data_IF_315055521575
#
_entry.id   IF_315055521575
#
_cell.length_a   1.000
_cell.length_b   1.000
_cell.length_c   1.000
_cell.angle_alpha   90.00
_cell.angle_beta   90.00
_cell.angle_gamma   90.00
#
_symmetry.space_group_name_H-M   'P 1'
#
loop_
_entity.id
_entity.type
_entity.pdbx_description
1 polymer ?
#
# COMPACT_ATOMS: atom_id res chain seq x y z
N UNK A 1 17.74 -14.27 0.81
CA UNK A 1 16.65 -12.94 1.39
C UNK A 1 15.00 -13.75 1.24
N UNK A 2 14.82 -13.47 2.33
CA UNK A 2 13.44 -14.30 2.13
C UNK A 2 12.53 -14.02 1.34
N UNK A 3 11.91 -15.02 0.78
CA UNK A 3 10.51 -14.71 -0.27
C UNK A 3 9.07 -14.49 0.47
N UNK A 4 8.76 -13.00 0.46
CA UNK A 4 7.86 -11.88 0.74
C UNK A 4 6.74 -12.78 0.84
N UNK A 5 5.75 -13.33 1.37
CA UNK A 5 4.16 -13.54 1.64
C UNK A 5 3.11 -12.55 1.53
N UNK A 6 3.53 -11.86 1.73
CA UNK A 6 2.57 -9.89 1.95
C UNK A 6 2.99 -9.60 1.42
N UNK A 7 2.78 -8.63 0.51
CA UNK A 7 2.76 -7.21 -0.35
C UNK A 7 2.15 -6.20 0.10
N UNK A 8 2.29 -5.05 0.76
CA UNK A 8 1.26 -3.95 0.72
C UNK A 8 1.52 -2.45 -0.52
N UNK A 9 0.69 -2.26 -1.15
CA UNK A 9 1.08 -1.51 -2.57
C UNK A 9 0.17 -0.04 -1.56
N UNK A 10 0.47 1.19 -1.79
CA UNK A 10 -0.05 2.52 -1.13
C UNK A 10 0.05 3.47 -2.44
N UNK A 11 -0.56 3.41 -2.84
CA UNK A 11 -1.34 4.89 -3.98
C UNK A 11 -2.67 5.19 -3.98
N UNK A 12 -2.76 6.48 -3.16
CA UNK A 12 -4.16 7.54 -2.47
C UNK A 12 -4.41 8.71 -4.17
N UNK A 13 -3.72 8.52 -4.84
CA UNK A 13 -3.59 9.32 -6.20
C UNK A 13 -5.18 9.38 -6.79
N UNK A 14 -5.40 10.14 -8.34
CA UNK A 14 -6.29 9.71 -9.32
C UNK A 14 -6.20 8.63 -10.01
N UNK A 15 -7.07 8.17 -10.68
CA UNK A 15 -6.93 7.39 -11.57
C UNK A 15 -6.07 6.80 -12.15
N UNK A 16 -5.20 8.13 -12.81
CA UNK A 16 -4.17 8.09 -13.53
C UNK A 16 -2.82 7.50 -12.97
N UNK A 17 -2.71 8.04 -11.87
CA UNK A 17 -1.41 6.97 -10.90
C UNK A 17 -1.76 5.89 -10.55
N UNK A 18 -3.17 5.28 -10.78
CA UNK A 18 -3.33 3.91 -9.80
C UNK A 18 -2.95 3.15 -11.53
N UNK A 19 -3.56 3.66 -12.66
CA UNK A 19 -3.38 3.05 -13.89
C UNK A 19 -2.05 2.73 -13.94
N UNK A 20 -0.75 3.83 -14.34
CA UNK A 20 0.23 4.07 -14.18
C UNK A 20 1.62 2.50 -12.99
N UNK A 21 0.48 2.84 -12.01
CA UNK A 21 1.21 1.28 -10.90
C UNK A 21 0.42 -0.10 -11.11
N UNK A 22 0.03 -0.22 -11.92
CA UNK A 22 -0.80 -1.49 -11.99
C UNK A 22 0.43 -2.33 -12.92
N UNK A 23 1.28 -2.00 -13.35
CA UNK A 23 2.55 -3.39 -14.08
C UNK A 23 3.13 -3.38 -13.19
N UNK A 24 3.63 -2.78 -12.37
CA UNK A 24 4.08 -3.15 -11.06
C UNK A 24 3.34 -4.64 -10.33
N UNK A 25 2.00 -4.31 -10.27
CA UNK A 25 1.47 -6.08 -9.73
C UNK A 25 1.82 -7.09 -10.51
N UNK A 26 1.38 -7.43 -11.58
CA UNK A 26 2.35 -7.91 -12.68
C UNK A 26 3.58 -7.97 -12.61
N UNK A 27 4.62 -7.72 -12.46
CA UNK A 27 6.01 -7.60 -12.25
C UNK A 27 6.11 -8.54 -11.06
N UNK A 28 5.62 -7.88 -9.62
CA UNK A 28 5.55 -8.55 -8.35
C UNK A 28 4.77 -9.90 -8.48
N UNK A 29 3.87 -9.74 -9.32
CA UNK A 29 3.34 -11.26 -8.91
C UNK A 29 3.91 -12.08 -9.73
N UNK A 30 4.54 -12.46 -10.66
CA UNK A 30 5.52 -13.00 -11.58
C UNK A 30 7.18 -13.39 -10.70
N UNK A 31 7.43 -12.58 -10.10
CA UNK A 31 9.07 -12.52 -9.02
C UNK A 31 8.61 -13.13 -7.88
N UNK A 32 7.49 -13.16 -7.08
CA UNK A 32 6.74 -13.67 -6.24
C UNK A 32 5.10 -14.59 -6.68
N UNK A 33 4.98 -15.08 -6.51
CA UNK A 33 3.55 -15.86 -7.37
C UNK A 33 3.09 -16.39 -6.34
N UNK A 34 3.95 -16.84 -5.23
CA UNK A 34 2.83 -16.95 -4.09
C UNK A 34 2.34 -15.90 -2.97
N UNK A 35 2.78 -14.82 -3.45
CA UNK A 35 2.72 -13.71 -2.39
C UNK A 35 1.17 -13.16 -2.57
N UNK A 36 0.08 -12.86 -1.53
CA UNK A 36 -0.69 -12.13 -1.31
C UNK A 36 -0.38 -10.76 -2.00
N UNK A 37 -0.71 -9.56 -2.77
CA UNK A 37 -0.49 -8.40 -2.92
C UNK A 37 -2.15 -7.66 -2.53
N UNK A 38 -2.30 -6.86 -1.49
CA UNK A 38 -2.83 -5.81 -1.42
C UNK A 38 -2.59 -4.65 -1.88
N UNK A 39 -3.79 -3.45 -2.22
CA UNK A 39 -3.69 -2.40 -2.74
C UNK A 39 -4.19 -1.59 -2.39
N UNK A 40 -4.06 -0.49 -1.04
CA UNK A 40 -4.52 0.88 -0.74
C UNK A 40 -4.83 1.92 -1.79
N UNK A 41 -6.12 2.17 -2.13
CA UNK A 41 -6.06 3.45 -3.24
C UNK A 41 -7.99 4.19 -2.01
N UNK A 42 -8.38 5.11 -3.28
CA UNK A 42 -9.31 5.85 -2.91
C UNK A 42 -10.67 5.19 -3.71
N UNK A 43 -12.27 5.56 -2.90
CA UNK A 43 -12.87 4.54 -3.95
C UNK A 43 -12.97 4.89 -5.40
N UNK A 44 -12.88 6.32 -5.66
CA UNK A 44 -13.08 6.46 -7.50
C UNK A 44 -11.94 5.92 -8.14
N UNK A 45 -10.05 5.28 -7.96
CA UNK A 45 -9.59 4.56 -8.75
C UNK A 45 -9.50 3.51 -8.46
N UNK A 46 -10.86 2.88 -7.60
CA UNK A 46 -10.50 1.10 -7.43
C UNK A 46 -11.25 0.44 -8.20
N UNK A 47 -12.42 1.03 -9.27
CA UNK A 47 -12.67 0.47 -10.04
C UNK A 47 -11.32 -0.55 -11.28
N UNK A 48 -10.53 0.18 -11.30
CA UNK A 48 -9.46 0.16 -12.56
C UNK A 48 -8.69 -1.46 -11.90
N UNK A 49 -8.64 -1.67 -10.54
CA UNK A 49 -8.16 -2.53 -10.11
C UNK A 49 -8.82 -3.80 -10.02
N UNK A 50 -10.22 -3.82 -10.23
CA UNK A 50 -11.24 -4.68 -9.78
C UNK A 50 -11.13 -5.78 -10.59
N UNK A 51 -11.17 -6.88 -10.21
CA UNK A 51 -10.72 -7.98 -11.43
C UNK A 51 -9.39 -8.49 -11.82
N UNK A 52 -8.41 -7.23 -11.29
CA UNK A 52 -6.75 -7.42 -11.37
C UNK A 52 -6.68 -9.19 -10.76
N UNK A 53 -6.20 -10.05 -11.27
CA UNK A 53 -5.81 -11.59 -10.98
C UNK A 53 -4.66 -11.79 -10.55
N UNK A 54 -3.80 -10.39 -10.15
CA UNK A 54 -2.68 -10.16 -9.76
C UNK A 54 -2.54 -9.55 -8.20
N UNK A 55 -4.08 -9.37 -7.53
CA UNK A 55 -4.33 -8.67 -6.17
C UNK A 55 -5.18 -9.90 -5.73
N UNK A 56 -4.95 -9.85 -4.34
CA UNK A 56 -5.54 -10.03 -3.50
C UNK A 56 -6.81 -9.90 -2.68
N UNK A 57 -6.13 -8.31 -2.53
CA UNK A 57 -7.32 -7.42 -1.56
C UNK A 57 -7.31 -5.95 -2.15
N UNK A 58 -8.23 -4.96 -2.38
CA UNK A 58 -7.86 -3.94 -2.34
C UNK A 58 -9.13 -3.35 -1.37
N UNK A 59 -7.70 -2.36 -0.64
CA UNK A 59 -8.27 -1.70 0.60
C UNK A 59 -9.14 -0.61 0.24
N UNK A 60 -9.73 -0.10 0.45
CA UNK A 60 -9.96 1.30 0.13
C UNK A 60 -9.65 2.28 1.77
N UNK A 61 -9.24 3.39 1.26
CA UNK A 61 -8.99 3.76 2.53
C UNK A 61 -10.45 5.14 2.36
N UNK A 62 -10.86 5.01 4.44
CA UNK A 62 -12.27 5.95 4.05
C UNK A 62 -11.67 7.30 4.15
N UNK A 63 -10.73 8.25 3.49
CA UNK A 63 -10.29 9.84 4.09
C UNK A 63 -11.99 10.24 4.42
N UNK A 64 -11.61 10.94 5.10
CA UNK A 64 -12.56 11.93 6.00
C UNK A 64 -12.12 12.45 6.82
N UNK A 65 -12.21 14.29 6.39
CA UNK A 65 -11.17 15.45 7.01
C UNK A 65 -12.13 15.40 8.94
N UNK A 66 -10.99 15.16 9.46
CA UNK A 66 -11.16 15.15 10.66
C UNK A 66 -10.94 14.08 11.66
N UNK A 67 -10.78 12.77 10.96
CA UNK A 67 -11.13 11.34 11.78
C UNK A 67 -10.17 10.99 11.90
N UNK A 68 -9.20 11.66 12.75
CA UNK A 68 -8.10 10.56 13.34
C UNK A 68 -8.43 9.97 13.85
N UNK A 69 -9.39 9.57 14.42
CA UNK A 69 -9.84 7.68 14.92
C UNK A 69 -10.55 6.95 13.87
N UNK A 70 -10.72 7.07 12.96
CA UNK A 70 -10.77 6.69 11.42
C UNK A 70 -9.58 6.02 10.94
N UNK A 71 -8.73 7.31 11.06
CA UNK A 71 -7.34 6.66 10.37
C UNK A 71 -6.64 5.90 11.37
N UNK A 72 -6.58 6.17 12.83
CA UNK A 72 -5.92 5.21 14.11
C UNK A 72 -6.60 3.65 13.54
N UNK A 73 -7.78 3.53 13.52
CA UNK A 73 -8.75 2.29 13.25
C UNK A 73 -8.14 1.52 11.92
N UNK A 74 -8.15 2.44 10.93
CA UNK A 74 -7.36 1.89 9.51
C UNK A 74 -6.20 1.14 9.66
N UNK A 75 -4.80 2.30 10.14
CA UNK A 75 -3.72 1.93 10.51
C UNK A 75 -3.46 0.72 11.99
N UNK A 76 -4.93 0.59 12.63
CA UNK A 76 -4.80 -1.18 13.56
C UNK A 76 -5.42 -2.07 12.52
N UNK A 77 -5.81 -1.67 11.54
CA UNK A 77 -6.08 -3.12 10.37
C UNK A 77 -5.00 -2.91 9.49
N UNK A 78 -4.29 -2.76 9.02
CA UNK A 78 -3.11 -2.57 8.79
C UNK A 78 -1.60 -3.47 9.16
N UNK A 79 -1.65 -3.02 10.73
CA UNK A 79 -0.86 -3.85 11.16
C UNK A 79 -1.32 -5.05 11.70
N UNK A 80 -2.74 -5.64 11.78
CA UNK A 80 -2.79 -6.81 11.92
C UNK A 80 -3.25 -7.90 10.64
N UNK A 81 -2.29 -7.21 9.58
CA UNK A 81 -2.00 -7.85 8.42
C UNK A 81 -0.54 -8.91 7.86
N UNK A 82 -0.42 -8.06 8.82
CA UNK A 82 1.41 -8.72 9.09
C UNK A 82 2.54 -8.51 7.77
N UNK A 83 2.20 -8.06 6.91
CA UNK A 83 2.85 -7.46 5.38
C UNK A 83 4.62 -7.80 5.83
N UNK A 84 5.43 -8.04 4.46
CA UNK A 84 6.63 -8.69 4.81
C UNK A 84 7.24 -7.21 3.82
N UNK A 85 6.82 -6.74 2.85
CA UNK A 85 6.88 -5.73 2.40
C UNK A 85 6.01 -4.34 2.21
N UNK A 86 5.99 -3.23 2.39
CA UNK A 86 5.38 -1.92 1.94
C UNK A 86 6.00 -1.34 0.32
N UNK A 87 5.04 -0.72 0.11
CA UNK A 87 5.86 0.32 -1.02
C UNK A 87 4.44 1.41 -1.02
N UNK A 88 5.20 2.30 -1.12
CA UNK A 88 4.49 3.30 -0.86
C UNK A 88 4.74 4.46 -2.03
N UNK A 89 3.74 4.92 -3.25
CA UNK A 89 4.07 4.93 -4.15
C UNK A 89 4.08 6.54 -4.33
N UNK A 90 3.35 7.16 -2.98
CA UNK A 90 2.89 8.30 -3.13
C UNK A 90 4.34 9.06 -1.96
N UNK A 91 4.61 8.87 -0.97
CA UNK A 91 5.30 9.12 0.19
C UNK A 91 4.81 10.85 0.96
N UNK A 92 3.65 10.99 0.88
CA UNK A 92 2.47 11.90 1.58
C UNK A 92 3.38 11.39 3.61
N UNK A 93 2.54 12.39 4.05
CA UNK A 93 2.70 11.80 5.92
C UNK A 93 1.63 10.58 6.42
N UNK A 94 0.50 10.90 5.65
CA UNK A 94 -0.83 9.29 6.04
C UNK A 94 -0.07 8.46 5.03
N UNK A 95 0.42 8.22 4.44
CA UNK A 95 1.03 7.28 3.20
C UNK A 95 2.38 6.65 4.04
N UNK A 96 3.27 7.18 4.67
CA UNK A 96 4.16 6.89 5.18
C UNK A 96 3.84 6.21 6.94
N UNK A 97 2.95 6.91 7.07
CA UNK A 97 2.38 6.66 8.77
C UNK A 97 1.45 5.05 8.50
N UNK A 98 1.03 4.98 7.30
CA UNK A 98 0.28 3.93 6.98
C UNK A 98 1.37 2.78 6.48
N UNK A 99 2.39 3.02 5.65
CA UNK A 99 3.51 1.90 5.26
C UNK A 99 4.24 1.76 6.92
N UNK A 100 4.57 2.59 7.58
CA UNK A 100 4.51 2.05 9.26
C UNK A 100 3.87 1.61 10.10
N UNK A 101 2.74 1.47 10.24
CA UNK A 101 1.62 1.15 10.56
C UNK A 101 1.45 -0.39 10.15
N UNK A 102 1.58 -0.45 8.53
CA UNK A 102 1.90 -2.05 8.20
C UNK A 102 2.87 -3.09 8.69
N UNK A 103 3.79 -2.82 9.95
CA UNK A 103 4.87 -2.87 10.45
C UNK A 103 5.63 -4.03 9.54
N UNK A 104 5.96 -3.67 7.81
CA UNK A 104 6.37 -4.37 7.33
C UNK A 104 7.96 -4.40 7.54
N UNK A 105 8.81 -5.44 7.62
CA UNK A 105 10.04 -4.97 7.56
C UNK A 105 11.00 -4.32 6.34
N UNK A 106 10.53 -4.14 5.42
CA UNK A 106 11.21 -3.40 4.64
C UNK A 106 10.24 -2.43 3.87
N UNK A 107 10.23 -1.56 3.90
CA UNK A 107 9.60 -0.45 3.58
C UNK A 107 10.02 0.85 2.48
N UNK A 108 9.47 0.43 1.43
CA UNK A 108 9.85 1.36 -0.09
C UNK A 108 9.23 2.55 0.03
N UNK A 109 9.77 3.78 -0.37
CA UNK A 109 8.86 4.76 -0.32
C UNK A 109 10.06 5.78 -1.33
N UNK A 110 9.58 7.36 -1.58
CA UNK A 110 10.71 8.16 -1.47
C UNK A 110 11.51 9.01 -0.64
N UNK A 111 12.61 9.20 -1.44
CA UNK A 111 13.88 9.57 -0.14
C UNK A 111 13.84 10.85 0.47
N UNK A 112 12.24 11.27 1.03
CA UNK A 112 12.06 12.61 1.10
C UNK A 112 12.92 13.40 2.61
N UNK A 113 13.27 14.42 2.61
CA UNK A 113 14.20 14.90 3.59
C UNK A 113 13.65 14.71 5.06
N UNK A 114 12.22 14.63 4.99
CA UNK A 114 11.82 14.45 6.81
C UNK A 114 11.18 13.37 6.77
N UNK A 115 11.12 12.28 5.80
CA UNK A 115 9.92 10.92 5.86
C UNK A 115 11.31 9.85 5.61
N UNK A 116 12.25 10.33 5.56
CA UNK A 116 13.73 8.68 5.35
C UNK A 116 13.07 7.77 6.33
N UNK A 117 12.91 8.40 7.85
CA UNK A 117 12.77 7.38 8.91
C UNK A 117 11.82 6.06 8.92
N UNK A 118 10.92 6.85 8.18
CA UNK A 118 9.52 5.42 7.71
C UNK A 118 10.06 4.43 6.78
N UNK A 119 10.68 4.86 6.05
CA UNK A 119 11.35 3.65 4.87
C UNK A 119 12.33 3.30 5.96
N UNK A 120 12.34 1.90 5.38
CA UNK A 120 13.80 1.00 5.71
C UNK A 120 14.33 -0.17 4.44
#
# INVERSE_FOLDING_TARGET
MQTPRRILLIQLRAIGDVILTTPALRVLKRHFPDADIDFITTPAPAEILAGNPNLHEIILYPYRANDFAGFLKFCVKLYRNKYDISVDYLGTTATAVMSLASRAPRRVGYRLRFRRCFYT
#
